data_IF_229442059134
#
_entry.id   IF_229442059134
#
_cell.length_a   1.000
_cell.length_b   1.000
_cell.length_c   1.000
_cell.angle_alpha   90.00
_cell.angle_beta   90.00
_cell.angle_gamma   90.00
#
_symmetry.space_group_name_H-M   'P 1'
#
loop_
_entity.id
_entity.type
_entity.pdbx_description
1 polymer ?
#
# COMPACT_ATOMS: atom_id res chain seq x y z
N UNK A 1 29.97 26.55 15.66
CA UNK A 1 29.49 25.71 16.84
C UNK A 1 27.98 25.66 16.55
N UNK A 2 27.43 26.74 16.22
CA UNK A 2 25.87 26.80 15.63
C UNK A 2 25.81 25.94 14.27
N UNK A 3 27.15 25.93 13.26
CA UNK A 3 27.00 25.70 11.70
C UNK A 3 26.82 23.64 12.42
N UNK A 4 27.77 23.51 12.67
CA UNK A 4 28.17 21.73 13.17
C UNK A 4 26.51 21.74 14.29
N UNK A 5 25.98 22.20 14.87
CA UNK A 5 24.70 21.69 15.39
C UNK A 5 23.32 21.45 14.22
N UNK A 6 23.69 22.39 13.28
CA UNK A 6 22.43 22.69 11.96
C UNK A 6 22.89 21.87 11.24
N UNK A 7 24.27 21.26 10.78
CA UNK A 7 24.68 19.93 10.06
C UNK A 7 24.14 18.94 11.00
N UNK A 8 24.00 18.48 12.12
CA UNK A 8 23.74 17.17 12.83
C UNK A 8 22.08 17.15 13.02
N UNK A 9 21.77 18.10 13.35
CA UNK A 9 20.05 18.10 13.29
C UNK A 9 19.52 18.26 11.54
N UNK A 10 20.81 18.49 10.63
CA UNK A 10 20.20 18.22 9.17
C UNK A 10 20.19 16.64 8.80
N UNK A 11 21.04 16.16 9.48
CA UNK A 11 21.11 13.98 9.63
C UNK A 11 20.02 14.03 9.55
N UNK A 12 19.30 14.49 10.95
CA UNK A 12 18.48 13.33 11.88
C UNK A 12 17.23 13.64 11.36
N UNK A 13 16.96 14.61 10.91
CA UNK A 13 15.41 14.70 10.11
C UNK A 13 14.77 14.11 9.09
N UNK A 14 16.24 13.95 8.21
CA UNK A 14 16.33 13.36 6.69
C UNK A 14 16.58 12.01 7.18
N UNK A 15 17.34 11.49 8.07
CA UNK A 15 17.44 10.26 8.63
C UNK A 15 15.61 10.05 8.61
N UNK A 16 15.23 10.85 10.00
CA UNK A 16 13.80 10.16 10.59
C UNK A 16 12.85 10.21 9.60
N UNK A 17 12.23 10.87 8.37
CA UNK A 17 11.75 10.63 6.89
C UNK A 17 11.80 9.30 6.56
N UNK A 18 13.55 9.34 6.11
CA UNK A 18 13.71 8.11 4.97
C UNK A 18 13.65 6.90 6.30
N UNK A 19 13.65 6.53 7.68
CA UNK A 19 13.70 5.68 8.43
C UNK A 19 12.06 5.13 8.36
N UNK A 20 10.99 6.80 9.00
CA UNK A 20 9.62 6.57 8.94
C UNK A 20 9.41 5.65 7.69
N UNK A 21 9.45 5.91 6.74
CA UNK A 21 9.19 5.60 4.89
C UNK A 21 9.31 4.08 4.80
N UNK A 22 10.85 3.69 5.46
CA UNK A 22 10.93 2.11 5.12
C UNK A 22 10.31 1.21 6.75
N UNK A 23 9.82 2.17 7.78
CA UNK A 23 9.45 0.83 8.64
C UNK A 23 8.10 1.01 8.21
N UNK A 24 6.94 2.19 7.76
CA UNK A 24 5.72 2.04 7.17
C UNK A 24 5.67 0.74 6.06
N UNK A 25 7.05 0.69 5.26
CA UNK A 25 6.36 -0.69 4.29
C UNK A 25 6.71 -1.98 4.99
N UNK A 26 7.83 -2.12 5.83
CA UNK A 26 7.80 -3.27 6.36
C UNK A 26 6.74 -3.54 7.35
N UNK A 27 6.20 -2.73 8.26
CA UNK A 27 4.89 -2.33 9.21
C UNK A 27 3.59 -2.93 7.77
N UNK A 28 3.70 -1.94 7.04
CA UNK A 28 2.02 -2.54 5.82
C UNK A 28 1.98 -4.09 5.17
N UNK A 29 3.20 -4.27 4.79
CA UNK A 29 3.60 -5.44 4.46
C UNK A 29 4.08 -6.60 5.09
N UNK A 30 4.05 -6.58 6.30
CA UNK A 30 4.12 -7.71 7.00
C UNK A 30 5.34 -8.25 7.08
N UNK A 31 6.64 -7.85 6.73
CA UNK A 31 7.89 -7.90 6.07
C UNK A 31 8.97 -7.88 7.28
N UNK A 32 8.46 -6.99 8.66
CA UNK A 32 9.19 -7.27 9.74
C UNK A 32 9.91 -8.08 10.35
N UNK A 33 11.46 -8.92 10.04
CA UNK A 33 11.88 -10.10 10.89
C UNK A 33 11.81 -10.31 12.01
N UNK A 34 11.31 -9.06 12.74
CA UNK A 34 10.81 -8.77 14.39
C UNK A 34 10.32 -7.98 14.62
N UNK A 35 9.35 -8.10 15.39
CA UNK A 35 8.71 -6.78 16.04
C UNK A 35 9.66 -6.57 17.01
N UNK A 36 9.70 -7.37 17.95
CA UNK A 36 10.98 -6.94 18.99
C UNK A 36 12.03 -6.00 18.60
N UNK A 37 12.44 -6.65 17.40
CA UNK A 37 14.04 -6.06 17.05
C UNK A 37 13.50 -4.47 16.42
N UNK A 38 12.84 -4.19 15.67
CA UNK A 38 12.08 -3.05 15.75
C UNK A 38 11.86 -1.84 16.56
N UNK A 39 11.25 -2.33 17.46
CA UNK A 39 10.68 -2.14 19.23
C UNK A 39 12.52 -1.81 19.74
N UNK A 40 13.20 -2.31 19.86
CA UNK A 40 14.57 -2.41 20.36
C UNK A 40 15.11 -0.93 19.82
N UNK A 41 15.39 -0.94 18.13
CA UNK A 41 16.06 0.00 17.41
C UNK A 41 14.65 1.48 17.90
N UNK A 42 13.46 1.69 17.75
CA UNK A 42 13.12 2.89 18.34
C UNK A 42 13.59 3.32 19.89
N UNK A 43 13.75 2.01 20.83
CA UNK A 43 14.45 2.46 22.04
C UNK A 43 15.65 3.07 22.42
N UNK A 44 16.58 2.76 21.36
CA UNK A 44 17.72 2.79 21.02
C UNK A 44 17.62 4.63 20.46
N UNK A 45 16.45 4.92 19.75
CA UNK A 45 16.32 6.53 18.82
C UNK A 45 15.95 6.96 20.07
N UNK A 46 15.21 6.68 20.84
CA UNK A 46 14.39 7.35 21.56
C UNK A 46 15.48 8.05 22.89
N UNK A 47 16.61 7.00 23.59
CA UNK A 47 17.30 7.28 24.24
C UNK A 47 18.49 8.28 23.71
N UNK A 48 19.23 8.46 22.48
CA UNK A 48 19.64 9.24 21.72
C UNK A 48 19.06 10.25 21.10
N UNK A 49 17.60 10.38 20.67
CA UNK A 49 17.56 11.61 19.87
C UNK A 49 16.15 12.18 20.79
N UNK A 50 15.28 11.65 21.85
CA UNK A 50 14.49 11.97 22.53
C UNK A 50 13.22 11.39 22.66
N UNK A 51 12.34 11.26 22.83
CA UNK A 51 11.00 10.83 23.31
C UNK A 51 9.63 11.38 21.94
N UNK A 52 10.58 13.15 21.60
CA UNK A 52 9.53 13.77 20.53
C UNK A 52 9.53 13.55 18.72
N UNK A 53 11.34 12.69 18.99
CA UNK A 53 12.15 12.23 17.86
C UNK A 53 11.12 10.79 17.40
N UNK A 54 10.84 10.09 18.38
CA UNK A 54 10.20 8.61 18.33
C UNK A 54 8.74 8.54 18.49
N UNK A 55 8.40 9.70 18.64
CA UNK A 55 6.83 9.98 18.92
C UNK A 55 5.84 9.19 17.40
N UNK A 56 6.17 9.65 16.45
CA UNK A 56 5.57 8.86 15.47
C UNK A 56 5.70 7.60 14.68
N UNK A 57 7.12 7.12 15.22
CA UNK A 57 7.02 5.83 15.13
C UNK A 57 6.31 4.98 15.90
N UNK A 58 6.53 5.58 17.29
CA UNK A 58 5.85 4.47 18.33
C UNK A 58 4.29 4.69 18.03
N UNK A 59 3.78 5.96 17.58
CA UNK A 59 2.50 6.00 16.96
C UNK A 59 2.00 4.38 15.93
N UNK A 60 3.26 4.34 15.14
CA UNK A 60 2.62 3.79 13.92
C UNK A 60 2.37 2.47 14.44
N UNK A 61 3.40 1.99 15.37
CA UNK A 61 2.93 0.65 15.97
C UNK A 61 2.03 0.57 16.58
N UNK A 62 1.50 1.28 17.66
CA UNK A 62 0.18 1.43 18.33
C UNK A 62 -1.18 1.09 17.17
N UNK A 63 -0.84 1.90 16.06
CA UNK A 63 -1.62 1.78 15.41
C UNK A 63 -2.03 0.49 14.58
N UNK A 64 -0.93 -0.03 14.12
CA UNK A 64 -1.03 -1.77 13.88
C UNK A 64 -1.30 -2.85 14.67
N UNK A 65 -1.07 -2.42 16.53
CA UNK A 65 -1.45 -3.31 17.58
C UNK A 65 -3.15 -2.86 17.57
N UNK A 66 -3.52 -1.76 17.52
CA UNK A 66 -5.20 -1.51 17.70
C UNK A 66 -6.03 -1.76 16.09
N UNK A 67 -5.53 -1.75 15.38
CA UNK A 67 -6.00 -2.70 13.92
C UNK A 67 -6.44 -3.73 14.17
N UNK A 68 -5.22 -4.64 14.55
CA UNK A 68 -5.77 -6.12 15.02
C UNK A 68 -7.15 -6.86 16.29
N UNK A 69 -7.22 -5.65 17.05
CA UNK A 69 -8.07 -5.20 18.08
C UNK A 69 -10.03 -5.17 16.94
N UNK A 70 -9.20 -3.83 16.25
CA UNK A 70 -10.63 -3.60 15.43
C UNK A 70 -10.65 -4.42 14.49
N UNK A 71 -10.14 -5.17 13.74
CA UNK A 71 -10.71 -6.42 12.73
C UNK A 71 -10.94 -7.69 13.50
N UNK A 72 -10.80 -7.88 14.82
CA UNK A 72 -11.38 -8.80 15.63
C UNK A 72 -12.55 -8.28 16.11
N UNK A 73 -13.01 -7.25 16.62
CA UNK A 73 -14.65 -6.75 16.45
C UNK A 73 -15.38 -6.45 15.57
N UNK A 74 -14.54 -6.23 13.93
CA UNK A 74 -15.53 -6.37 12.66
C UNK A 74 -15.81 -7.30 12.83
N UNK A 75 -14.91 -9.01 12.77
CA UNK A 75 -15.63 -10.13 12.29
C UNK A 75 -16.05 -10.42 13.69
N UNK A 76 -16.58 -9.58 14.52
CA UNK A 76 -17.67 -10.58 15.45
C UNK A 76 -19.18 -9.03 15.37
N UNK A 77 -19.17 -8.16 14.64
CA UNK A 77 -20.15 -7.52 14.32
C UNK A 77 -21.23 -7.77 13.78
N UNK A 78 -22.49 -7.21 14.03
CA UNK A 78 -23.43 -7.75 13.40
C UNK A 78 -23.49 -7.32 11.77
N UNK A 79 -22.71 -6.43 11.61
CA UNK A 79 -22.37 -6.02 10.29
C UNK A 79 -21.84 -6.88 9.41
N UNK A 80 -20.51 -7.32 9.78
CA UNK A 80 -20.13 -8.62 9.28
C UNK A 80 -20.59 -9.34 9.14
N UNK A 81 -21.44 -10.29 10.57
CA UNK A 81 -21.93 -11.42 9.91
C UNK A 81 -23.17 -11.24 8.94
N UNK A 82 -23.72 -10.02 8.87
CA UNK A 82 -25.53 -10.15 8.14
C UNK A 82 -25.10 -9.46 7.10
N UNK A 83 -23.74 -8.77 6.85
CA UNK A 83 -23.80 -7.73 5.27
C UNK A 83 -22.85 -8.31 4.60
N UNK A 84 -22.06 -9.06 5.23
CA UNK A 84 -20.54 -9.48 4.37
C UNK A 84 -21.18 -10.59 3.28
N UNK A 85 -20.83 -10.55 2.15
CA UNK A 85 -20.70 -11.54 1.25
C UNK A 85 -20.04 -12.51 1.95
N UNK A 86 -20.24 -13.99 1.17
CA UNK A 86 -18.90 -14.86 1.60
C UNK A 86 -18.39 -14.91 0.42
N UNK A 87 -16.58 -15.34 0.54
CA UNK A 87 -16.03 -15.79 -0.05
C UNK A 87 -14.39 -14.79 -0.09
N UNK A 88 -14.59 -13.78 0.57
CA UNK A 88 -13.13 -12.62 1.25
C UNK A 88 -13.27 -12.93 2.22
N UNK A 89 -11.67 -13.35 2.92
CA UNK A 89 -11.38 -12.42 4.22
C UNK A 89 -10.00 -11.47 3.84
N UNK A 90 -11.23 -10.21 4.71
CA UNK A 90 -10.63 -9.32 4.75
C UNK A 90 -9.88 -8.59 6.01
N UNK A 91 -9.29 -7.85 6.10
CA UNK A 91 -8.35 -7.38 7.47
C UNK A 91 -7.57 -6.24 7.11
N UNK A 92 -8.01 -4.98 7.90
CA UNK A 92 -7.58 -3.69 7.72
C UNK A 92 -6.90 -3.13 8.38
N UNK A 93 -6.01 -2.59 8.14
CA UNK A 93 -4.63 -1.39 8.84
C UNK A 93 -6.08 0.34 8.93
N UNK A 94 -5.61 0.31 9.92
CA UNK A 94 -6.72 1.34 10.57
C UNK A 94 -5.30 2.76 10.96
N UNK A 95 -5.09 3.70 10.39
CA UNK A 95 -3.98 4.44 10.35
C UNK A 95 -4.30 6.03 10.70
N UNK A 96 -3.39 6.43 11.55
CA UNK A 96 -3.32 7.83 12.18
C UNK A 96 -2.76 8.74 11.31
N UNK A 97 -3.50 9.48 10.84
CA UNK A 97 -2.63 10.59 10.03
C UNK A 97 -1.69 11.38 10.61
N UNK A 98 -0.77 11.30 10.23
CA UNK A 98 0.42 12.72 11.08
C UNK A 98 1.53 11.76 11.73
N UNK A 99 0.92 10.11 11.96
CA UNK A 99 2.54 9.52 12.38
C UNK A 99 3.09 8.45 10.94
N UNK A 100 1.92 8.41 9.57
CA UNK A 100 2.33 7.71 9.00
C UNK A 100 2.79 8.75 7.47
N UNK A 101 3.68 8.21 6.83
CA UNK A 101 3.66 8.66 5.45
C UNK A 101 2.78 9.36 4.50
N UNK A 102 3.19 10.83 4.08
CA UNK A 102 1.30 11.01 3.21
C UNK A 102 1.64 10.10 2.05
N UNK A 103 0.29 9.47 1.83
CA UNK A 103 0.39 9.27 0.91
C UNK A 103 -0.75 9.70 -0.13
N UNK A 104 -0.53 9.96 -1.84
CA UNK A 104 -1.02 10.18 -2.44
C UNK A 104 -2.64 9.78 -2.91
N UNK A 105 -3.64 9.72 -2.40
CA UNK A 105 -4.92 9.04 -2.76
C UNK A 105 -4.63 9.04 -4.30
N UNK A 106 -5.36 7.90 -4.73
CA UNK A 106 -5.31 7.23 -6.10
C UNK A 106 -6.50 7.20 -6.56
N UNK A 107 -7.12 7.68 -7.19
CA UNK A 107 -8.65 7.20 -7.77
C UNK A 107 -8.47 6.31 -9.03
N UNK A 108 -9.73 5.21 -8.38
CA UNK A 108 -9.46 3.82 -8.83
C UNK A 108 -11.24 3.31 -8.44
N UNK A 109 -11.71 2.74 -9.74
CA UNK A 109 -13.18 2.10 -9.77
C UNK A 109 -13.04 0.46 -9.08
N UNK A 110 -13.33 0.45 -8.34
CA UNK A 110 -13.31 -0.89 -7.54
C UNK A 110 -14.70 -1.27 -8.20
N UNK A 111 -13.74 -3.19 -8.49
CA UNK A 111 -15.39 -4.08 -8.61
C UNK A 111 -16.25 -4.10 -7.34
N UNK A 112 -17.79 -4.55 -8.06
CA UNK A 112 -18.69 -3.99 -6.81
C UNK A 112 -18.70 -5.21 -5.52
N UNK A 113 -18.08 -6.05 -5.69
CA UNK A 113 -17.49 -7.03 -4.60
C UNK A 113 -17.13 -6.52 -3.42
N UNK A 114 -15.54 -5.59 -3.88
CA UNK A 114 -14.23 -5.01 -3.11
C UNK A 114 -15.14 -3.65 -2.33
N UNK A 115 -15.65 -3.23 -3.40
CA UNK A 115 -16.49 -1.75 -2.73
C UNK A 115 -17.18 -2.11 -1.68
N UNK A 116 -18.15 -3.37 -2.05
CA UNK A 116 -19.25 -3.82 -0.13
C UNK A 116 -18.41 -3.95 0.59
N UNK A 117 -17.06 -4.61 1.05
CA UNK A 117 -16.44 -5.24 1.64
C UNK A 117 -15.57 -3.45 2.50
N UNK A 118 -15.39 -2.35 1.44
CA UNK A 118 -14.86 -1.14 2.22
C UNK A 118 -16.16 -0.22 2.66
N UNK A 119 -17.14 -0.34 2.10
CA UNK A 119 -18.27 0.44 2.69
C UNK A 119 -19.22 -0.24 3.94
N UNK A 120 -18.85 -2.02 4.15
CA UNK A 120 -19.35 -2.08 5.25
C UNK A 120 -18.41 -2.28 6.75
N UNK A 121 -17.25 -2.07 6.37
CA UNK A 121 -16.19 -1.86 7.32
C UNK A 121 -16.44 -0.44 7.59
N UNK A 122 -16.54 0.68 7.00
CA UNK A 122 -17.07 1.80 6.53
C UNK A 122 -17.90 2.32 7.47
N UNK A 123 -18.72 1.88 7.46
CA UNK A 123 -19.83 1.53 8.71
C UNK A 123 -20.15 1.40 9.80
N UNK A 124 -19.35 0.33 9.78
CA UNK A 124 -19.11 -0.52 11.69
C UNK A 124 -17.87 0.41 12.13
N UNK A 125 -16.85 0.85 11.20
CA UNK A 125 -16.02 1.73 12.55
C UNK A 125 -16.50 3.30 12.54
N UNK A 126 -17.50 3.96 11.84
CA UNK A 126 -17.63 5.37 12.06
C UNK A 126 -18.82 5.17 13.04
N UNK A 127 -19.48 3.75 13.15
CA UNK A 127 -20.84 3.38 14.26
C UNK A 127 -20.03 3.33 15.46
N UNK A 128 -18.66 3.03 15.84
CA UNK A 128 -18.31 3.20 16.87
C UNK A 128 -17.18 4.33 17.48
N UNK A 129 -16.67 4.85 15.95
CA UNK A 129 -15.97 5.48 16.57
C UNK A 129 -16.33 7.34 15.41
N UNK A 130 -17.22 8.09 16.47
CA UNK A 130 -17.73 9.18 16.02
C UNK A 130 -17.06 10.50 15.69
N UNK A 131 -17.03 11.04 14.97
CA UNK A 131 -16.17 12.48 14.80
C UNK A 131 -14.96 12.22 13.86
N UNK A 132 -15.23 10.60 13.26
CA UNK A 132 -13.47 10.74 12.42
C UNK A 132 -14.08 10.29 10.95
N UNK A 133 -13.18 10.64 9.88
CA UNK A 133 -13.30 10.58 8.58
C UNK A 133 -12.50 9.36 8.51
N UNK A 134 -12.78 8.03 7.61
CA UNK A 134 -11.98 7.24 6.80
C UNK A 134 -11.70 7.48 5.48
N UNK A 135 -10.62 7.70 5.32
CA UNK A 135 -9.95 7.53 3.79
C UNK A 135 -9.41 6.34 3.32
N UNK A 136 -9.42 5.85 1.87
CA UNK A 136 -8.85 4.31 1.79
C UNK A 136 -7.62 4.75 1.00
N UNK A 137 -6.58 4.44 1.14
CA UNK A 137 -5.20 4.30 0.22
C UNK A 137 -5.03 2.69 -0.10
N UNK A 138 -5.77 2.94 -1.39
CA UNK A 138 -6.10 1.70 -2.30
C UNK A 138 -4.38 1.24 -2.74
N UNK A 139 -3.76 1.96 -2.99
CA UNK A 139 -2.03 1.87 -3.54
C UNK A 139 -1.47 1.19 -2.61
N UNK A 140 -1.91 1.37 -0.99
CA UNK A 140 -0.92 0.52 -0.15
C UNK A 140 -1.89 -1.35 0.29
N UNK A 141 -2.73 -1.20 -0.49
CA UNK A 141 -3.73 -3.06 -0.18
C UNK A 141 -2.67 -4.02 -1.22
N UNK A 142 -3.26 -5.00 -0.53
CA UNK A 142 -2.76 -6.21 -1.32
C UNK A 142 -3.57 -7.45 -1.02
N UNK A 143 -3.78 -8.38 -1.97
CA UNK A 143 -4.52 -9.57 -1.98
C UNK A 143 -3.87 -10.62 -2.17
N UNK A 144 -4.66 -11.77 -1.81
CA UNK A 144 -4.15 -13.64 -2.44
C UNK A 144 -5.52 -13.90 -3.18
N UNK A 145 -5.14 -14.14 -4.33
CA UNK A 145 -6.02 -14.39 -5.55
C UNK A 145 -5.81 -15.40 -5.43
N UNK A 146 -6.79 -16.33 -5.44
CA UNK A 146 -7.21 -17.89 -6.27
C UNK A 146 -7.57 -17.91 -7.39
N UNK A 147 -6.95 -18.68 -8.15
CA UNK A 147 -6.95 -18.40 -9.73
C UNK A 147 -7.03 -19.75 -10.22
N UNK A 148 -8.01 -20.12 -10.93
CA UNK A 148 -7.99 -21.56 -11.27
C UNK A 148 -7.44 -20.97 -13.60
N UNK A 149 -6.07 -22.22 -13.07
CA UNK A 149 -5.54 -22.00 -14.13
C UNK A 149 -5.96 -23.56 -14.92
N UNK A 150 -5.89 -23.61 -16.36
CA UNK A 150 -6.32 -25.11 -17.07
C UNK A 150 -4.86 -26.09 -16.35
N UNK A 151 -3.66 -25.27 -16.25
CA UNK A 151 -3.04 -26.18 -15.78
C UNK A 151 -2.72 -26.54 -14.43
N UNK A 152 -3.62 -26.14 -13.51
CA UNK A 152 -3.77 -26.29 -12.09
C UNK A 152 -3.87 -25.08 -11.19
N UNK A 153 -4.74 -25.25 -10.36
CA UNK A 153 -4.97 -23.78 -9.25
C UNK A 153 -3.82 -23.56 -8.80
N UNK A 154 -3.52 -22.14 -8.82
CA UNK A 154 -2.76 -20.95 -8.05
C UNK A 154 -3.04 -20.32 -6.98
N UNK A 155 -2.19 -19.81 -6.21
CA UNK A 155 -2.46 -18.92 -5.40
C UNK A 155 -1.62 -17.68 -5.50
N UNK A 156 -1.91 -16.20 -6.09
CA UNK A 156 -1.67 -14.99 -6.66
C UNK A 156 -1.44 -13.91 -5.18
N UNK A 157 0.15 -13.54 -4.66
CA UNK A 157 -0.16 -12.58 -3.86
C UNK A 157 0.49 -11.39 -4.46
N UNK A 158 -0.69 -10.63 -4.87
CA UNK A 158 -0.74 -9.44 -6.02
C UNK A 158 -1.31 -8.13 -5.36
N UNK A 159 -0.91 -7.21 -5.93
CA UNK A 159 -0.72 -5.61 -5.44
C UNK A 159 -3.13 -5.32 -5.11
N UNK A 160 -3.54 -4.22 -4.90
CA UNK A 160 -4.91 -4.29 -4.64
C UNK A 160 -4.84 -3.65 -6.49
N UNK A 161 -4.14 -2.85 -7.00
CA UNK A 161 -3.91 -2.79 -8.40
C UNK A 161 -4.06 -3.97 -9.21
N UNK A 162 -3.42 -4.62 -9.49
CA UNK A 162 -3.34 -5.73 -9.97
C UNK A 162 -4.61 -6.60 -9.39
N UNK A 163 -5.05 -6.67 -8.32
CA UNK A 163 -6.65 -7.57 -8.23
C UNK A 163 -7.55 -6.83 -8.97
N UNK A 164 -7.63 -5.76 -9.09
CA UNK A 164 -8.75 -4.78 -9.77
C UNK A 164 -8.46 -5.36 -11.71
N UNK A 165 -7.30 -4.95 -11.70
CA UNK A 165 -7.13 -5.58 -13.24
C UNK A 165 -7.74 -6.79 -13.97
N UNK A 166 -6.74 -7.93 -12.80
CA UNK A 166 -6.97 -9.31 -13.30
C UNK A 166 -8.68 -9.96 -13.08
N UNK A 167 -9.30 -9.02 -11.98
CA UNK A 167 -10.55 -9.32 -11.81
C UNK A 167 -11.79 -8.91 -13.11
N UNK A 168 -11.00 -8.14 -13.70
CA UNK A 168 -11.74 -7.86 -15.30
C UNK A 168 -12.01 -8.86 -16.20
N UNK A 169 -10.98 -9.88 -15.85
CA UNK A 169 -11.06 -10.85 -17.04
C UNK A 169 -11.58 -12.21 -16.28
N UNK A 170 -12.50 -11.75 -15.89
CA UNK A 170 -13.64 -12.92 -14.88
C UNK A 170 -14.59 -13.24 -16.39
N UNK A 171 -15.23 -11.75 -16.61
CA UNK A 171 -16.16 -11.36 -17.45
C UNK A 171 -15.42 -11.79 -19.17
N UNK A 172 -13.86 -10.98 -19.28
CA UNK A 172 -13.90 -11.17 -20.60
C UNK A 172 -12.46 -11.59 -21.15
N UNK A 173 -12.16 -11.82 -21.82
CA UNK A 173 -10.83 -12.92 -22.13
C UNK A 173 -9.76 -11.86 -23.02
N UNK A 174 -10.35 -10.89 -23.71
CA UNK A 174 -8.90 -9.52 -24.43
C UNK A 174 -9.56 -8.49 -24.08
N UNK A 175 -8.43 -7.39 -23.80
CA UNK A 175 -8.84 -5.89 -23.00
C UNK A 175 -7.55 -5.27 -23.88
N UNK A 176 -7.93 -4.29 -23.86
CA UNK A 176 -6.88 -2.89 -24.64
C UNK A 176 -6.51 -2.17 -23.33
N UNK A 177 -4.95 -1.76 -23.91
CA UNK A 177 -4.74 -1.18 -22.45
C UNK A 177 -5.65 0.19 -22.24
N UNK A 178 -6.50 0.86 -22.96
CA UNK A 178 -7.81 2.12 -22.70
C UNK A 178 -8.74 1.65 -21.84
N UNK A 179 -9.14 0.36 -22.44
CA UNK A 179 -10.40 -0.47 -21.95
C UNK A 179 -10.38 -0.78 -20.55
N UNK A 180 -8.94 -1.14 -20.22
CA UNK A 180 -8.68 -1.47 -18.55
C UNK A 180 -8.49 -0.33 -17.89
N UNK A 181 -8.12 1.01 -18.75
CA UNK A 181 -7.78 2.44 -17.67
C UNK A 181 -9.16 2.72 -17.77
N UNK A 182 -10.19 2.53 -18.72
CA UNK A 182 -11.20 3.21 -18.22
C UNK A 182 -12.05 2.45 -17.53
N UNK A 183 -12.11 1.32 -17.52
CA UNK A 183 -13.13 0.49 -16.07
C UNK A 183 -12.22 0.41 -14.73
N UNK A 184 -11.06 0.48 -14.47
CA UNK A 184 -10.38 0.81 -13.31
C UNK A 184 -10.13 2.34 -13.35
N UNK A 185 -9.84 3.36 -13.93
CA UNK A 185 -9.78 4.62 -13.50
C UNK A 185 -8.29 4.49 -12.70
N UNK A 186 -7.30 3.80 -12.98
CA UNK A 186 -5.91 4.03 -12.70
C UNK A 186 -5.10 4.97 -13.85
N UNK A 187 -4.27 5.64 -13.02
CA UNK A 187 -3.15 6.53 -13.61
C UNK A 187 -2.58 5.84 -14.50
N UNK A 188 -1.95 6.42 -15.67
CA UNK A 188 -1.16 5.70 -17.03
C UNK A 188 0.20 5.16 -16.20
N UNK A 189 0.82 6.15 -15.17
CA UNK A 189 2.00 5.74 -14.89
C UNK A 189 1.80 4.08 -14.15
N UNK A 190 1.14 4.06 -13.33
CA UNK A 190 0.96 3.11 -12.36
C UNK A 190 0.18 2.29 -12.63
N UNK A 191 -0.85 1.80 -13.90
CA UNK A 191 -1.24 1.18 -14.88
C UNK A 191 -0.54 0.41 -15.66
N UNK A 192 0.67 1.40 -16.46
CA UNK A 192 1.89 0.17 -17.18
C UNK A 192 2.81 -0.44 -16.55
N UNK A 193 3.09 0.26 -14.99
CA UNK A 193 3.63 -0.69 -13.75
C UNK A 193 2.91 -1.59 -13.71
N UNK A 194 1.90 -1.87 -13.58
CA UNK A 194 0.81 -3.26 -12.87
C UNK A 194 0.77 -3.90 -13.94
N UNK A 195 0.56 -3.53 -15.34
CA UNK A 195 0.48 -4.67 -16.51
C UNK A 195 1.36 -5.19 -17.41
N UNK A 196 2.38 -4.03 -16.78
CA UNK A 196 4.17 -4.99 -16.83
C UNK A 196 4.68 -5.82 -15.90
N UNK A 197 3.79 -5.99 -15.03
CA UNK A 197 4.44 -6.60 -13.72
C UNK A 197 3.37 -7.97 -14.12
N UNK A 198 2.29 -8.13 -14.31
CA UNK A 198 1.64 -8.86 -15.08
C UNK A 198 1.74 -9.83 -15.99
N UNK A 199 2.20 -9.21 -17.36
CA UNK A 199 2.41 -9.47 -19.01
C UNK A 199 3.81 -9.65 -19.37
N UNK A 200 4.68 -8.76 -18.50
CA UNK A 200 5.80 -8.34 -19.32
C UNK A 200 6.79 -9.54 -18.36
N UNK A 201 6.81 -9.67 -16.58
CA UNK A 201 7.57 -9.80 -15.90
C UNK A 201 7.92 -11.33 -15.81
N UNK A 202 8.25 -11.67 -14.62
CA UNK A 202 8.89 -13.23 -14.59
C UNK A 202 7.42 -13.82 -14.60
N UNK A 203 6.53 -13.80 -14.27
CA UNK A 203 5.36 -14.37 -13.60
C UNK A 203 4.27 -14.07 -14.45
N UNK A 204 4.33 -14.55 -16.06
CA UNK A 204 3.28 -13.68 -16.72
C UNK A 204 2.00 -14.41 -17.17
N UNK A 205 1.45 -13.59 -15.71
CA UNK A 205 -0.67 -13.81 -15.62
C UNK A 205 -1.11 -13.66 -16.81
N UNK A 206 -0.45 -12.10 -17.36
CA UNK A 206 -1.25 -11.91 -18.32
C UNK A 206 -0.55 -12.06 -19.86
N UNK A 207 -0.96 -12.19 -20.85
CA UNK A 207 -0.33 -12.17 -21.75
C UNK A 207 -0.51 -11.06 -22.76
N UNK A 208 0.77 -10.11 -23.32
CA UNK A 208 0.67 -8.70 -23.88
C UNK A 208 0.50 -8.96 -25.71
N UNK A 209 0.28 -8.16 -26.54
CA UNK A 209 0.07 -8.10 -27.46
C UNK A 209 0.42 -6.76 -28.30
N UNK A 210 1.53 -6.84 -28.98
CA UNK A 210 2.28 -7.21 -28.95
C UNK A 210 3.35 -7.50 -28.02
N UNK A 211 4.12 -8.54 -28.36
CA UNK A 211 4.92 -8.92 -27.40
C UNK A 211 6.48 -8.11 -27.11
N UNK A 212 6.22 -7.60 -25.57
CA UNK A 212 7.33 -6.39 -25.19
C UNK A 212 7.61 -6.26 -24.15
N UNK A 213 8.72 -5.62 -23.84
CA UNK A 213 9.06 -5.60 -22.19
C UNK A 213 8.30 -4.29 -22.10
N UNK A 214 7.82 -3.10 -22.42
CA UNK A 214 7.37 -1.96 -22.51
C UNK A 214 5.62 -2.22 -22.45
N UNK A 215 4.71 -1.31 -22.01
CA UNK A 215 3.39 -1.40 -22.30
C UNK A 215 3.06 0.13 -22.88
N UNK A 216 2.54 0.05 -24.68
CA UNK A 216 1.89 0.73 -24.89
C UNK A 216 0.51 1.33 -25.13
N UNK A 217 -0.04 2.16 -25.56
CA UNK A 217 -1.15 2.47 -25.51
C UNK A 217 -2.40 1.26 -26.44
N UNK A 218 -1.64 0.69 -27.34
CA UNK A 218 -2.06 -0.02 -28.18
C UNK A 218 -2.37 -1.00 -27.89
N UNK A 219 -1.37 -1.29 -27.09
CA UNK A 219 -1.44 -3.01 -26.09
C UNK A 219 -2.84 -3.50 -26.39
N UNK A 220 -2.65 -4.89 -26.35
CA UNK A 220 -3.51 -5.33 -25.49
C UNK A 220 -3.03 -7.35 -24.98
N UNK A 221 -4.18 -7.00 -23.97
CA UNK A 221 -4.06 -8.13 -22.75
C UNK A 221 -4.79 -9.13 -23.31
N UNK A 222 -4.46 -10.46 -22.98
CA UNK A 222 -5.19 -11.52 -22.49
C UNK A 222 -4.75 -12.84 -21.23
N UNK A 223 -5.66 -13.03 -21.19
CA UNK A 223 -5.88 -13.78 -19.84
C UNK A 223 -4.61 -15.17 -20.12
N UNK A 224 -3.56 -15.75 -19.57
CA UNK A 224 -2.34 -16.47 -20.11
C UNK A 224 -2.97 -18.21 -19.31
N UNK A 225 -3.66 -18.77 -20.46
CA UNK A 225 -4.65 -19.91 -20.35
C UNK A 225 -3.24 -21.04 -20.23
N UNK A 226 -2.02 -20.55 -20.87
CA UNK A 226 -1.23 -21.61 -20.83
C UNK A 226 0.19 -21.59 -19.40
N UNK A 227 -0.06 -20.33 -18.68
CA UNK A 227 0.57 -20.65 -17.16
C UNK A 227 0.97 -21.32 -16.63
N UNK A 228 2.03 -21.76 -16.35
CA UNK A 228 2.92 -22.69 -15.73
C UNK A 228 3.82 -21.88 -14.62
N UNK A 229 3.82 -22.54 -13.55
CA UNK A 229 4.93 -22.19 -12.04
C UNK A 229 4.91 -23.25 -11.37
N UNK A 230 6.36 -23.78 -10.62
CA UNK A 230 6.40 -24.77 -10.28
C UNK A 230 6.27 -24.52 -8.57
N UNK A 231 5.70 -23.07 -8.27
CA UNK A 231 4.89 -23.11 -7.07
C UNK A 231 3.67 -22.94 -6.89
N UNK A 232 2.82 -23.31 -5.99
CA UNK A 232 1.49 -23.55 -5.96
C UNK A 232 1.31 -22.04 -5.60
N UNK A 233 2.11 -21.31 -4.93
CA UNK A 233 1.41 -19.94 -4.06
C UNK A 233 2.88 -18.99 -5.08
N UNK A 234 2.53 -17.76 -5.32
CA UNK A 234 3.30 -16.90 -6.51
C UNK A 234 2.98 -15.52 -5.85
N UNK A 235 4.38 -14.81 -5.22
CA UNK A 235 4.40 -13.75 -5.59
C UNK A 235 4.67 -12.66 -6.80
N UNK A 236 3.89 -11.93 -7.34
CA UNK A 236 3.52 -10.94 -8.62
C UNK A 236 4.43 -9.75 -8.17
N UNK A 237 4.25 -9.41 -6.85
CA UNK A 237 4.80 -7.95 -6.60
C UNK A 237 5.78 -7.45 -6.92
N UNK A 238 6.61 -8.06 -7.33
CA UNK A 238 8.63 -8.35 -7.18
C UNK A 238 8.81 -6.88 -7.81
N UNK A 239 7.97 -6.09 -8.63
CA UNK A 239 8.25 -4.99 -9.07
C UNK A 239 8.01 -3.55 -8.47
N UNK A 240 6.58 -3.47 -8.14
CA UNK A 240 6.05 -2.33 -6.58
C UNK A 240 7.38 -2.59 -5.56
N UNK A 241 7.86 -3.68 -5.15
CA UNK A 241 9.02 -3.35 -4.28
C UNK A 241 9.98 -2.55 -4.63
N UNK A 242 10.35 -1.97 -5.33
CA UNK A 242 11.65 -1.36 -5.80
C UNK A 242 11.33 0.14 -5.90
N UNK A 243 11.83 0.78 -5.08
CA UNK A 243 11.51 2.51 -4.80
C UNK A 243 11.87 3.39 -5.97
N UNK A 244 10.63 4.16 -6.64
CA UNK A 244 11.21 4.82 -7.85
C UNK A 244 11.98 6.04 -7.40
N UNK A 245 12.65 6.36 -8.50
CA UNK A 245 13.66 7.89 -8.15
C UNK A 245 12.62 8.61 -7.38
N UNK A 246 11.38 9.22 -7.98
CA UNK A 246 10.44 10.09 -7.38
C UNK A 246 9.88 9.83 -5.50
N UNK A 247 9.84 8.28 -5.35
CA UNK A 247 9.84 7.90 -4.00
C UNK A 247 11.02 8.09 -3.56
N UNK A 248 12.27 8.54 -3.92
CA UNK A 248 13.69 8.71 -3.05
C UNK A 248 13.93 9.88 -3.02
N UNK A 249 13.42 10.99 -3.83
CA UNK A 249 13.53 12.42 -3.84
C UNK A 249 11.99 13.33 -3.04
N UNK A 250 10.97 12.73 -2.63
CA UNK A 250 9.99 12.81 -2.13
C UNK A 250 10.56 13.22 -0.62
N UNK A 251 11.02 12.41 0.42
CA UNK A 251 11.08 12.06 1.44
C UNK A 251 12.23 13.69 1.84
N UNK A 252 13.02 13.89 0.79
CA UNK A 252 13.59 14.99 0.62
C UNK A 252 13.37 16.53 0.75
N UNK A 253 12.24 16.33 -0.02
CA UNK A 253 11.45 17.67 -0.37
C UNK A 253 10.54 18.08 0.38
N UNK A 254 9.92 16.79 1.06
CA UNK A 254 9.03 17.08 2.76
C UNK A 254 9.84 17.48 3.70
N UNK A 255 11.15 17.25 3.85
CA UNK A 255 11.95 17.19 5.01
C UNK A 255 12.62 19.29 4.74
N UNK A 256 12.30 20.05 3.24
CA UNK A 256 13.25 20.86 3.23
C UNK A 256 11.73 21.97 3.89
N UNK A 257 10.58 21.56 3.32
CA UNK A 257 9.55 22.56 3.25
C UNK A 257 9.19 22.11 5.47
N UNK A 258 9.01 21.41 6.04
CA UNK A 258 8.76 21.21 7.13
C UNK A 258 10.27 21.86 8.09
N UNK A 259 11.38 22.21 7.32
CA UNK A 259 12.15 23.00 7.93
C UNK A 259 11.65 24.74 8.28
N UNK A 260 11.27 24.75 7.08
CA UNK A 260 10.67 25.98 6.54
C UNK A 260 9.45 26.38 7.67
N UNK A 261 8.50 25.60 8.09
CA UNK A 261 7.88 25.63 8.59
C UNK A 261 7.76 25.95 10.11
N UNK A 262 8.96 25.32 10.65
CA UNK A 262 9.39 24.97 11.82
C UNK A 262 10.08 26.55 12.01
N UNK A 263 10.59 26.93 11.51
CA UNK A 263 11.46 28.52 11.40
C UNK A 263 10.35 29.27 11.78
N UNK A 264 9.54 29.31 10.82
CA UNK A 264 8.27 30.39 10.68
C UNK A 264 7.39 30.21 12.45
N UNK A 265 7.10 28.92 12.70
CA UNK A 265 6.53 28.70 13.88
C UNK A 265 7.64 29.06 15.09
N UNK A 266 8.80 28.91 15.24
CA UNK A 266 9.84 29.48 15.80
C UNK A 266 9.85 31.20 15.97
N UNK A 267 9.68 31.78 14.64
CA UNK A 267 9.49 33.15 14.43
C UNK A 267 8.05 33.99 15.16
N UNK A 268 7.35 33.02 15.11
CA UNK A 268 5.88 33.70 15.66
C UNK A 268 5.65 33.63 17.24
N UNK A 269 6.72 32.40 17.98
CA UNK A 269 6.50 32.35 19.08
C UNK A 269 7.53 33.17 19.70
N UNK A 270 8.22 33.77 19.52
CA UNK A 270 9.03 35.07 20.25
C UNK A 270 8.01 36.47 20.02
#
# INVERSE_FOLDING_TARGET
>A
KCWYYSDLYRAKDVFEAFYKKDLAKRLLMGKSASIDAEKSIISKLKTECGSQFTNKLEGMFKDIELSKEINYSFKQSSQARTKLPSGIEMSVLVLTTGYWPTYPPMDVKLPHELNVYQDIFKEFYLSKYSGRRLMWQNSLGHCVLKVDFPKGKKELAVSFFQTVVLMLFNDTQKLSFQDIKDSTSIDDKELRRTLQSLACGKFRVLQKYPKGREVDDDDSFVFNEEFSAPLYRINVNAIHMNETVEENTSPTETVFQDRQSQVDAAIVSN
#
